data_IF_234104534483
#
_entry.id   IF_234104534483
#
_cell.length_a   1.000
_cell.length_b   1.000
_cell.length_c   1.000
_cell.angle_alpha   90.00
_cell.angle_beta   90.00
_cell.angle_gamma   90.00
#
_symmetry.space_group_name_H-M   'P 1'
#
loop_
_entity.id
_entity.type
_entity.pdbx_description
1 polymer ?
#
# COMPACT_ATOMS: atom_id res chain seq x y z
N UNK A 1 14.50 38.08 30.56
CA UNK A 1 12.98 38.08 29.33
C UNK A 1 13.69 37.01 28.33
N UNK A 2 12.84 35.95 28.07
CA UNK A 2 12.98 35.03 26.91
C UNK A 2 12.09 35.36 25.87
N UNK A 3 12.52 36.16 24.52
CA UNK A 3 11.52 36.06 23.47
C UNK A 3 11.51 35.00 22.91
N UNK A 4 10.08 34.39 23.15
CA UNK A 4 9.40 33.14 22.19
C UNK A 4 9.50 33.47 21.04
N UNK A 5 10.02 32.24 20.24
CA UNK A 5 10.25 32.85 18.83
C UNK A 5 8.72 32.36 18.31
N UNK A 6 8.52 33.09 17.25
CA UNK A 6 6.95 33.53 16.54
C UNK A 6 6.62 31.82 15.79
N UNK A 7 5.48 31.49 16.19
CA UNK A 7 4.85 30.06 15.91
C UNK A 7 4.70 30.33 13.89
N UNK A 8 5.24 28.51 13.99
CA UNK A 8 5.01 28.12 12.77
C UNK A 8 3.42 28.09 12.24
N UNK A 9 2.96 29.05 11.20
CA UNK A 9 1.73 28.98 11.02
C UNK A 9 1.21 27.82 10.85
N UNK A 10 -0.22 27.92 11.81
CA UNK A 10 -1.07 26.48 11.68
C UNK A 10 -1.49 26.08 10.31
N UNK A 11 -1.06 24.99 9.43
CA UNK A 11 -1.27 24.39 8.42
C UNK A 11 -2.68 24.47 8.08
N UNK A 12 -3.46 25.72 7.97
CA UNK A 12 -4.63 25.71 7.32
C UNK A 12 -4.78 24.60 6.86
N UNK A 13 -5.18 23.02 7.80
CA UNK A 13 -6.20 21.93 6.59
C UNK A 13 -7.39 22.36 6.32
N UNK A 14 -7.52 23.45 5.24
CA UNK A 14 -9.11 23.72 4.35
C UNK A 14 -9.25 21.88 4.34
N UNK A 15 -10.92 21.68 4.94
CA UNK A 15 -10.55 20.27 5.41
C UNK A 15 -11.32 19.87 3.82
N UNK A 16 -10.21 18.78 4.18
CA UNK A 16 -10.25 17.87 2.52
C UNK A 16 -11.88 17.33 2.16
N UNK A 17 -11.96 17.99 1.12
CA UNK A 17 -13.19 17.94 0.49
C UNK A 17 -13.98 16.76 0.21
N UNK A 18 -14.78 16.27 1.40
CA UNK A 18 -15.13 14.64 1.39
C UNK A 18 -15.85 14.67 -0.16
N UNK A 19 -15.90 13.34 -0.60
CA UNK A 19 -16.58 12.99 -1.55
C UNK A 19 -18.54 12.56 -1.31
N UNK A 20 -19.47 13.25 -2.65
CA UNK A 20 -20.13 13.49 -2.22
C UNK A 20 -21.03 12.06 -1.63
N UNK A 21 -20.31 11.23 -2.33
CA UNK A 21 -21.14 9.45 -2.16
C UNK A 21 -20.27 9.21 -0.85
N UNK A 22 -19.38 9.76 -0.39
CA UNK A 22 -18.81 8.92 0.71
C UNK A 22 -19.89 9.67 2.16
N UNK A 23 -19.81 10.83 2.04
CA UNK A 23 -20.00 11.98 2.89
C UNK A 23 -22.00 11.59 3.16
N UNK A 24 -22.98 10.83 1.98
CA UNK A 24 -24.06 10.34 2.10
C UNK A 24 -23.80 8.84 2.85
N UNK A 25 -23.00 7.75 2.14
CA UNK A 25 -22.61 6.85 3.24
C UNK A 25 -22.60 6.78 4.58
N UNK A 26 -21.17 7.52 5.14
CA UNK A 26 -21.09 8.30 6.59
C UNK A 26 -22.55 8.56 7.40
N UNK A 27 -23.45 9.41 6.41
CA UNK A 27 -24.58 10.11 6.81
C UNK A 27 -26.03 8.25 6.95
N UNK A 28 -25.62 8.15 5.91
CA UNK A 28 -26.72 6.72 6.44
C UNK A 28 -26.32 5.64 7.51
N UNK A 29 -25.07 5.25 7.27
CA UNK A 29 -24.36 4.41 8.32
C UNK A 29 -24.60 5.34 10.24
N UNK A 30 -24.56 6.60 10.25
CA UNK A 30 -24.51 7.01 11.56
C UNK A 30 -26.36 7.02 12.16
N UNK A 31 -26.94 7.65 10.81
CA UNK A 31 -28.32 7.18 10.77
C UNK A 31 -28.83 5.73 11.22
N UNK A 32 -28.62 4.72 10.71
CA UNK A 32 -28.67 3.26 11.02
C UNK A 32 -27.90 2.82 12.63
N UNK A 33 -27.69 3.59 13.32
CA UNK A 33 -26.99 3.44 14.66
C UNK A 33 -27.91 3.78 15.21
N UNK A 34 -29.55 4.50 15.23
CA UNK A 34 -30.41 4.13 16.10
C UNK A 34 -30.07 4.50 17.43
N UNK A 35 -29.26 5.48 18.24
CA UNK A 35 -29.20 5.24 19.43
C UNK A 35 -28.00 4.58 19.84
N UNK A 36 -27.74 3.59 18.95
CA UNK A 36 -26.30 2.90 19.62
C UNK A 36 -24.91 3.46 19.69
N UNK A 37 -23.97 3.48 20.89
CA UNK A 37 -22.68 3.66 21.19
C UNK A 37 -21.98 3.45 19.95
N UNK A 38 -20.76 3.86 19.87
CA UNK A 38 -19.75 3.22 19.02
C UNK A 38 -18.90 2.00 19.77
N UNK A 39 -19.63 2.21 20.82
CA UNK A 39 -18.53 0.87 21.81
C UNK A 39 -19.49 -0.12 21.56
N UNK A 40 -21.15 -0.17 21.67
CA UNK A 40 -21.99 -0.72 21.60
C UNK A 40 -21.74 -1.90 20.03
N UNK A 41 -21.72 -0.77 19.25
CA UNK A 41 -21.29 -1.50 17.40
C UNK A 41 -20.09 -2.27 17.68
N UNK A 42 -19.36 -1.43 18.22
CA UNK A 42 -18.08 -2.09 18.09
C UNK A 42 -17.84 -3.67 18.81
N UNK A 43 -18.41 -3.81 19.93
CA UNK A 43 -18.99 -4.77 20.58
C UNK A 43 -19.44 -6.29 19.84
N UNK A 44 -20.50 -5.53 19.12
CA UNK A 44 -20.94 -6.54 17.89
C UNK A 44 -20.59 -6.96 16.66
N UNK A 45 -19.99 -5.88 15.45
CA UNK A 45 -19.41 -6.24 15.05
C UNK A 45 -17.84 -6.54 14.92
N UNK A 46 -17.39 -6.71 15.95
CA UNK A 46 -15.55 -6.99 16.52
C UNK A 46 -14.74 -6.01 15.82
N UNK A 47 -14.91 -5.07 14.87
CA UNK A 47 -14.12 -3.99 14.26
C UNK A 47 -13.92 -2.82 16.10
N UNK A 48 -12.78 -2.64 15.97
CA UNK A 48 -12.06 -1.15 17.14
C UNK A 48 -13.24 -0.14 17.08
N UNK A 49 -13.33 0.67 17.87
CA UNK A 49 -14.28 2.22 18.17
C UNK A 49 -13.07 2.86 17.39
N UNK A 50 -11.68 2.81 17.67
CA UNK A 50 -11.14 3.93 16.66
C UNK A 50 -11.41 3.70 15.03
N UNK A 51 -11.06 2.14 14.80
CA UNK A 51 -11.81 2.43 12.83
C UNK A 51 -13.03 2.18 12.91
N UNK A 52 -13.98 2.50 13.49
CA UNK A 52 -15.67 2.63 12.94
C UNK A 52 -15.98 4.14 13.50
N UNK A 53 -15.02 5.03 14.61
CA UNK A 53 -14.99 5.70 14.19
C UNK A 53 -14.37 7.23 13.01
N UNK A 54 -13.38 6.51 12.57
CA UNK A 54 -12.49 6.98 11.60
C UNK A 54 -13.80 6.98 10.08
N UNK A 55 -14.52 6.29 10.27
CA UNK A 55 -15.39 5.58 8.91
C UNK A 55 -16.53 6.67 9.38
N UNK A 56 -17.18 6.42 10.31
CA UNK A 56 -18.22 7.78 10.47
C UNK A 56 -17.88 8.73 10.47
N UNK A 57 -16.23 9.49 10.65
CA UNK A 57 -16.21 10.62 9.90
C UNK A 57 -15.66 10.87 8.99
N UNK A 58 -15.67 9.92 8.22
CA UNK A 58 -15.61 10.27 6.34
C UNK A 58 -14.29 10.70 6.28
N UNK A 59 -13.14 10.18 7.33
CA UNK A 59 -11.87 10.18 6.78
C UNK A 59 -11.21 9.33 5.75
N UNK A 60 -11.31 7.96 6.46
CA UNK A 60 -11.50 6.76 5.53
C UNK A 60 -12.69 5.92 4.67
N UNK A 61 -12.46 5.94 3.56
CA UNK A 61 -13.54 5.00 2.90
C UNK A 61 -13.59 3.83 3.53
N UNK A 62 -14.55 2.92 3.56
CA UNK A 62 -14.70 1.81 4.79
C UNK A 62 -14.61 0.51 3.75
N UNK A 63 -14.15 -0.79 4.02
CA UNK A 63 -13.46 -2.03 3.74
C UNK A 63 -15.22 -2.29 3.54
N UNK A 64 -15.23 -3.51 2.72
CA UNK A 64 -16.66 -4.12 2.16
C UNK A 64 -17.17 -4.91 3.32
N UNK A 65 -16.09 -5.89 4.31
CA UNK A 65 -15.99 -6.09 5.28
C UNK A 65 -16.76 -5.55 6.64
N UNK A 66 -16.11 -4.59 6.61
CA UNK A 66 -16.46 -3.28 7.71
C UNK A 66 -17.73 -2.72 7.24
N UNK A 67 -18.44 -2.08 6.14
CA UNK A 67 -19.94 -2.01 5.95
C UNK A 67 -20.89 -3.55 6.42
N UNK A 68 -20.54 -4.74 5.78
CA UNK A 68 -21.47 -5.94 6.16
C UNK A 68 -21.58 -6.03 7.49
N UNK A 69 -20.14 -5.79 8.00
CA UNK A 69 -20.41 -6.17 9.97
C UNK A 69 -21.13 -5.51 10.49
N UNK A 70 -21.06 -3.79 9.99
CA UNK A 70 -21.51 -2.54 10.74
C UNK A 70 -23.31 -2.86 10.27
N UNK A 71 -23.58 -3.51 9.22
CA UNK A 71 -25.07 -3.72 8.71
C UNK A 71 -25.40 -4.51 9.46
N UNK A 72 -24.84 -5.80 10.13
CA UNK A 72 -24.88 -6.63 10.66
C UNK A 72 -25.17 -6.45 11.72
N UNK A 73 -24.39 -5.21 12.46
CA UNK A 73 -24.47 -4.66 14.05
C UNK A 73 -25.46 -4.23 14.37
N UNK A 74 -25.66 -3.14 13.09
CA UNK A 74 -26.99 -2.32 13.39
C UNK A 74 -28.72 -2.85 13.28
N UNK A 75 -28.75 -4.21 12.53
CA UNK A 75 -29.80 -4.49 12.40
C UNK A 75 -30.59 -4.30 11.02
N UNK A 76 -29.36 -3.36 10.21
CA UNK A 76 -29.91 -3.07 8.76
C UNK A 76 -29.15 -4.19 7.43
N UNK A 77 -29.14 -5.01 7.75
CA UNK A 77 -28.52 -6.33 6.75
C UNK A 77 -28.94 -5.96 5.41
N UNK A 78 -30.05 -5.68 5.30
CA UNK A 78 -30.90 -5.69 3.92
C UNK A 78 -30.16 -4.47 3.04
N UNK A 79 -29.57 -3.16 4.01
CA UNK A 79 -29.10 -1.75 3.38
C UNK A 79 -27.50 -1.97 2.59
N UNK A 80 -27.15 -3.55 2.72
CA UNK A 80 -25.60 -3.68 2.71
C UNK A 80 -25.32 -2.92 0.95
N UNK A 81 -26.13 -3.78 -0.04
CA UNK A 81 -26.01 -3.58 -1.29
C UNK A 81 -25.43 -2.19 -1.57
N UNK A 82 -26.61 -1.10 -1.33
CA UNK A 82 -26.81 -0.03 -1.53
C UNK A 82 -25.25 0.70 -0.77
N UNK A 83 -25.22 0.43 0.26
CA UNK A 83 -24.07 0.91 0.67
C UNK A 83 -22.63 0.32 0.45
N UNK A 84 -22.59 -0.66 -0.05
CA UNK A 84 -21.50 -1.05 -1.06
C UNK A 84 -21.08 -0.23 -2.62
N UNK A 85 -22.51 0.10 -3.15
CA UNK A 85 -22.58 0.72 -4.33
C UNK A 85 -21.81 2.23 -3.71
N UNK A 86 -22.36 2.65 -2.75
CA UNK A 86 -22.05 4.34 -2.42
C UNK A 86 -20.63 4.26 -2.06
N UNK A 87 -19.91 3.18 -1.24
CA UNK A 87 -18.59 3.06 -1.46
C UNK A 87 -17.59 3.01 -2.52
N UNK A 88 -18.34 2.35 -3.86
CA UNK A 88 -17.73 2.14 -4.87
C UNK A 88 -17.97 3.41 -5.67
N UNK A 89 -18.48 4.34 -5.49
CA UNK A 89 -18.76 5.54 -6.47
C UNK A 89 -18.15 6.43 -5.20
N UNK A 90 -18.06 6.02 -4.52
CA UNK A 90 -16.81 7.47 -3.56
C UNK A 90 -15.30 6.77 -4.07
N UNK A 91 -15.07 5.66 -3.95
CA UNK A 91 -13.48 5.05 -5.08
C UNK A 91 -13.58 5.60 -5.93
N UNK A 92 -14.47 5.58 -7.03
CA UNK A 92 -14.36 6.48 -8.36
C UNK A 92 -13.85 7.94 -8.70
N UNK A 93 -15.06 8.80 -7.75
CA UNK A 93 -14.62 9.72 -7.49
C UNK A 93 -13.31 10.24 -7.09
N UNK A 94 -13.03 9.60 -5.69
CA UNK A 94 -11.46 9.81 -5.29
C UNK A 94 -10.46 9.88 -6.59
N UNK A 95 -11.04 8.40 -7.55
CA UNK A 95 -10.25 8.15 -8.60
C UNK A 95 -10.10 9.50 -9.60
N UNK A 96 -11.29 9.51 -9.82
CA UNK A 96 -11.47 11.19 -10.69
C UNK A 96 -10.88 11.99 -10.33
N UNK A 97 -10.85 12.64 -9.02
CA UNK A 97 -10.06 13.63 -8.37
C UNK A 97 -8.61 13.59 -8.04
N UNK A 98 -7.94 12.72 -8.47
CA UNK A 98 -6.53 12.25 -8.27
C UNK A 98 -6.31 13.05 -9.92
N UNK A 99 -6.94 12.20 -10.95
CA UNK A 99 -5.85 12.52 -12.19
C UNK A 99 -6.03 14.14 -12.63
N UNK A 100 -7.29 15.22 -11.95
CA UNK A 100 -7.28 16.34 -12.26
C UNK A 100 -6.32 17.25 -11.86
N UNK A 101 -5.69 17.00 -10.73
CA UNK A 101 -4.62 17.64 -10.02
C UNK A 101 -3.11 17.91 -10.33
N UNK A 102 -2.70 16.42 -11.11
CA UNK A 102 -1.31 16.83 -11.81
C UNK A 102 -1.41 17.10 -13.21
N UNK A 103 -2.28 17.56 -13.86
CA UNK A 103 -2.04 18.06 -15.28
C UNK A 103 -2.16 19.21 -15.15
N UNK A 104 -2.57 20.08 -14.24
CA UNK A 104 -2.68 21.75 -14.04
C UNK A 104 -1.22 22.64 -14.75
N UNK A 105 0.34 21.31 -15.02
CA UNK A 105 1.18 21.67 -14.94
C UNK A 105 1.96 21.94 -16.57
N UNK A 106 1.35 21.87 -17.13
CA UNK A 106 1.80 22.17 -18.65
C UNK A 106 0.45 22.65 -19.55
N UNK A 107 -0.11 23.77 -18.73
CA UNK A 107 -0.96 24.54 -20.12
C UNK A 107 0.20 25.75 -20.71
N UNK A 108 1.06 25.65 -21.88
CA UNK A 108 1.69 26.97 -22.18
C UNK A 108 0.92 27.79 -22.46
N UNK A 109 1.63 29.14 -22.12
CA UNK A 109 0.84 30.50 -22.36
C UNK A 109 0.26 30.57 -23.61
N UNK A 110 -0.86 30.58 -23.74
CA UNK A 110 -1.76 30.96 -24.46
C UNK A 110 -2.38 32.51 -24.03
N UNK A 111 -1.37 33.49 -24.63
CA UNK A 111 -1.45 35.22 -24.67
C UNK A 111 -2.61 34.95 -24.89
N UNK A 112 -3.74 35.67 -24.54
CA UNK A 112 -5.08 36.67 -24.75
C UNK A 112 -4.66 37.53 -25.71
N UNK A 113 -4.99 37.76 -26.81
CA UNK A 113 -5.17 38.09 -28.49
C UNK A 113 -6.56 38.75 -27.93
N UNK A 114 -7.02 40.37 -27.81
CA UNK A 114 -7.90 41.05 -28.11
C UNK A 114 -8.47 40.83 -29.86
N UNK A 115 -9.81 40.09 -29.83
CA UNK A 115 -10.83 39.69 -30.67
C UNK A 115 -11.14 41.38 -30.99
N UNK A 116 -10.90 41.88 -32.56
CA UNK A 116 -11.51 43.25 -33.01
C UNK A 116 -11.81 42.30 -34.10
N UNK A 117 -13.22 42.70 -34.96
CA UNK A 117 -13.97 42.31 -35.56
C UNK A 117 -13.58 42.61 -36.95
N UNK A 118 -14.12 41.66 -38.02
CA UNK A 118 -14.47 41.46 -39.58
C UNK A 118 -13.48 42.83 -40.28
N UNK A 119 -14.01 42.53 -41.41
CA UNK A 119 -14.74 41.39 -42.57
C UNK A 119 -14.07 40.69 -43.75
N UNK A 120 -14.95 39.96 -44.18
CA UNK A 120 -14.71 39.55 -45.66
C UNK A 120 -13.82 38.89 -46.65
N UNK A 121 -14.16 37.27 -47.24
CA UNK A 121 -13.98 37.14 -48.65
C UNK A 121 -12.99 36.56 -49.07
N UNK A 122 -12.76 35.62 -49.79
CA UNK A 122 -13.22 34.20 -50.11
C UNK A 122 -12.46 33.46 -50.55
N UNK A 123 -12.59 31.77 -50.73
CA UNK A 123 -12.70 30.85 -51.28
C UNK A 123 -11.35 30.39 -51.48
N UNK A 124 -10.60 29.47 -52.13
CA UNK A 124 -9.93 28.27 -52.92
C UNK A 124 -8.98 26.72 -52.34
N UNK A 125 -9.18 25.86 -52.55
CA UNK A 125 -8.43 24.47 -52.08
C UNK A 125 -7.90 24.21 -53.31
N UNK A 126 -7.21 23.07 -53.03
CA UNK A 126 -6.30 22.20 -53.15
C UNK A 126 -4.96 21.56 -52.77
N UNK A 127 -5.00 20.12 -52.73
CA UNK A 127 -3.91 19.17 -53.09
C UNK A 127 -2.92 18.79 -52.31
N UNK A 128 -2.44 17.53 -51.72
CA UNK A 128 -1.24 16.92 -52.38
C UNK A 128 -0.43 16.42 -50.47
N UNK A 129 -0.55 15.18 -50.32
CA UNK A 129 0.22 14.34 -50.52
C UNK A 129 1.84 14.76 -50.82
N UNK A 130 2.24 14.35 -49.13
CA UNK A 130 3.41 13.50 -49.42
C UNK A 130 3.85 12.70 -48.15
N UNK A 131 4.43 11.08 -48.71
CA UNK A 131 4.69 10.32 -48.21
C UNK A 131 6.26 10.61 -48.00
N UNK A 132 6.89 10.74 -46.97
CA UNK A 132 7.86 10.63 -46.88
C UNK A 132 8.27 9.91 -45.42
N UNK A 133 8.88 8.68 -44.92
CA UNK A 133 10.11 8.06 -45.16
C UNK A 133 11.08 8.07 -43.42
N UNK A 134 10.99 7.48 -42.86
CA UNK A 134 12.54 6.91 -41.82
C UNK A 134 13.58 7.56 -42.79
N UNK A 135 14.46 7.44 -41.21
CA UNK A 135 15.85 7.06 -41.29
C UNK A 135 15.92 6.89 -39.86
N UNK A 136 16.33 5.86 -39.52
CA UNK A 136 17.43 5.07 -39.52
C UNK A 136 18.17 4.90 -38.10
N UNK A 137 18.34 4.05 -37.52
CA UNK A 137 19.55 3.61 -36.07
C UNK A 137 20.68 4.11 -36.06
N UNK A 138 20.56 5.16 -35.20
CA UNK A 138 22.56 5.29 -34.54
C UNK A 138 23.02 4.75 -33.89
N UNK A 139 23.32 3.65 -34.02
CA UNK A 139 23.82 2.82 -33.14
C UNK A 139 25.22 4.17 -32.39
N UNK A 140 25.10 4.30 -30.86
CA UNK A 140 26.08 4.82 -30.58
C UNK A 140 26.79 4.05 -29.79
N UNK A 141 28.08 4.03 -30.42
CA UNK A 141 29.72 3.00 -29.46
C UNK A 141 29.98 4.54 -28.77
N UNK A 142 30.12 4.15 -27.16
CA UNK A 142 31.32 4.50 -26.62
C UNK A 142 31.97 4.16 -26.20
N UNK A 143 33.49 4.29 -26.35
CA UNK A 143 34.44 3.50 -26.30
C UNK A 143 34.97 4.02 -25.08
N UNK A 144 35.65 3.12 -23.84
CA UNK A 144 36.87 2.68 -23.38
C UNK A 144 37.12 3.65 -22.66
N UNK A 145 37.18 4.19 -21.35
CA UNK A 145 38.12 4.55 -20.82
C UNK A 145 38.29 3.63 -19.08
N UNK A 146 39.19 2.59 -19.08
CA UNK A 146 40.08 2.21 -18.24
C UNK A 146 40.81 2.92 -17.28
N UNK A 147 40.19 2.86 -15.74
CA UNK A 147 40.88 3.50 -14.62
C UNK A 147 41.18 1.99 -13.83
N UNK A 148 42.39 1.62 -13.58
CA UNK A 148 42.74 0.39 -12.96
C UNK A 148 42.23 0.85 -10.98
N UNK A 149 41.72 0.08 -10.50
CA UNK A 149 41.85 -0.03 -9.01
C UNK A 149 41.69 -1.76 -8.70
N UNK A 150 42.65 -1.86 -8.49
CA UNK A 150 43.23 -3.07 -7.86
C UNK A 150 42.44 -3.53 -6.76
N UNK A 151 42.11 -5.11 -6.52
CA UNK A 151 42.20 -6.05 -5.43
C UNK A 151 41.15 -5.52 -4.44
N UNK A 152 40.37 -6.12 -4.63
CA UNK A 152 39.76 -7.59 -3.38
C UNK A 152 38.76 -8.55 -3.97
N UNK A 153 38.82 -9.31 -4.78
CA UNK A 153 38.08 -10.26 -4.98
C UNK A 153 37.89 -11.11 -3.78
N UNK A 154 36.69 -11.30 -3.59
CA UNK A 154 36.02 -11.78 -2.62
C UNK A 154 34.99 -12.79 -3.97
N UNK A 155 35.63 -14.04 -3.64
CA UNK A 155 34.86 -15.25 -4.79
C UNK A 155 33.35 -15.34 -4.58
N UNK A 156 33.03 -15.07 -5.81
CA UNK A 156 31.31 -15.17 -5.64
C UNK A 156 31.05 -16.95 -5.18
N UNK A 157 30.04 -16.90 -3.89
CA UNK A 157 29.31 -18.05 -3.94
C UNK A 157 29.03 -18.29 -5.61
N UNK A 158 29.36 -19.89 -5.59
CA UNK A 158 29.25 -20.41 -6.77
C UNK A 158 27.90 -20.90 -7.16
N UNK A 159 26.95 -20.75 -5.93
CA UNK A 159 25.78 -21.74 -5.73
C UNK A 159 24.58 -20.76 -6.31
N UNK A 160 24.85 -19.63 -6.84
CA UNK A 160 23.89 -18.79 -7.03
C UNK A 160 23.36 -19.18 -8.30
N UNK A 161 24.30 -18.62 -8.97
CA UNK A 161 24.29 -18.78 -10.74
C UNK A 161 23.39 -20.51 -10.71
N UNK A 162 23.51 -21.36 -10.78
CA UNK A 162 23.09 -23.06 -10.91
C UNK A 162 21.50 -22.79 -10.82
N UNK A 163 21.10 -22.00 -10.19
CA UNK A 163 19.64 -21.96 -9.87
C UNK A 163 18.78 -20.97 -11.37
N UNK A 164 19.25 -20.40 -10.88
CA UNK A 164 19.10 -19.28 -12.20
C UNK A 164 19.01 -19.95 -14.01
N UNK A 165 19.62 -21.01 -14.03
CA UNK A 165 20.74 -21.99 -14.85
C UNK A 165 18.96 -22.77 -15.16
N UNK A 166 18.94 -23.72 -14.26
CA UNK A 166 18.44 -24.70 -13.83
C UNK A 166 16.88 -24.11 -13.83
N UNK A 167 16.29 -22.82 -13.96
CA UNK A 167 15.20 -22.09 -14.25
C UNK A 167 14.77 -22.12 -15.90
N UNK A 168 16.39 -21.41 -16.52
CA UNK A 168 16.04 -21.12 -18.07
C UNK A 168 16.18 -22.96 -18.49
N UNK A 169 16.80 -23.71 -17.93
CA UNK A 169 16.89 -24.91 -18.84
C UNK A 169 15.20 -26.05 -18.41
N UNK A 170 14.71 -25.70 -17.55
CA UNK A 170 13.45 -26.15 -17.35
C UNK A 170 12.36 -25.33 -17.76
N UNK A 171 12.37 -23.86 -18.42
CA UNK A 171 12.03 -23.16 -19.12
C UNK A 171 11.99 -23.64 -20.95
N UNK A 172 12.79 -24.12 -21.22
CA UNK A 172 13.58 -24.68 -22.08
C UNK A 172 13.22 -26.37 -22.63
N UNK A 173 13.06 -26.86 -21.72
CA UNK A 173 11.97 -28.23 -21.47
C UNK A 173 10.75 -28.22 -21.33
N UNK A 174 10.10 -26.96 -20.66
CA UNK A 174 8.59 -27.24 -20.93
C UNK A 174 8.36 -26.91 -22.72
N UNK A 175 9.12 -26.14 -22.93
CA UNK A 175 8.86 -25.61 -24.64
C UNK A 175 8.99 -26.77 -25.48
N UNK A 176 9.44 -27.84 -25.33
CA UNK A 176 9.56 -29.03 -25.93
C UNK A 176 8.77 -30.24 -25.80
N UNK A 177 8.38 -30.24 -24.81
CA UNK A 177 6.88 -31.18 -24.36
C UNK A 177 5.99 -30.48 -24.14
N UNK A 178 4.85 -30.96 -25.21
CA UNK A 178 3.65 -30.18 -26.01
C UNK A 178 2.25 -30.67 -25.76
N UNK A 179 1.88 -30.62 -24.19
CA UNK A 179 1.06 -30.02 -23.52
C UNK A 179 0.88 -28.99 -22.68
N UNK A 180 0.23 -27.81 -23.21
CA UNK A 180 0.50 -26.43 -22.78
C UNK A 180 -0.27 -26.35 -21.33
N UNK A 181 0.55 -27.21 -20.15
CA UNK A 181 0.13 -27.07 -18.94
C UNK A 181 1.16 -25.39 -18.84
N UNK A 182 0.00 -24.35 -19.10
CA UNK A 182 0.52 -23.09 -18.86
C UNK A 182 0.61 -22.52 -17.26
N UNK A 183 1.75 -23.19 -17.32
CA UNK A 183 2.05 -22.58 -15.43
C UNK A 183 2.94 -21.22 -15.22
N UNK A 184 2.08 -20.35 -14.86
CA UNK A 184 2.81 -19.02 -14.95
C UNK A 184 4.27 -18.85 -14.28
N UNK A 185 5.35 -18.85 -15.12
CA UNK A 185 6.88 -19.19 -14.77
C UNK A 185 6.84 -18.55 -13.59
N UNK A 186 6.57 -17.48 -12.88
CA UNK A 186 6.43 -16.88 -11.83
C UNK A 186 6.08 -17.60 -11.04
N UNK A 187 4.63 -18.28 -10.59
CA UNK A 187 4.15 -19.31 -10.01
C UNK A 187 5.19 -20.45 -9.73
N UNK A 188 5.90 -21.28 -10.63
CA UNK A 188 6.99 -21.88 -10.65
C UNK A 188 7.90 -21.69 -9.88
N UNK A 189 8.63 -20.81 -10.39
CA UNK A 189 9.54 -19.70 -9.75
C UNK A 189 9.37 -19.60 -8.31
N UNK A 190 8.26 -18.93 -7.33
CA UNK A 190 8.01 -19.25 -5.88
C UNK A 190 7.79 -20.66 -5.62
N UNK A 191 7.42 -21.43 -6.10
CA UNK A 191 7.05 -22.71 -5.50
C UNK A 191 8.43 -23.45 -5.26
N UNK A 192 9.65 -22.90 -5.91
CA UNK A 192 11.05 -23.33 -5.50
C UNK A 192 11.47 -22.59 -4.26
N UNK A 193 10.73 -21.39 -3.95
CA UNK A 193 11.74 -20.38 -2.69
C UNK A 193 11.55 -21.32 -1.49
N UNK A 194 12.91 -21.48 -0.96
CA UNK A 194 12.93 -22.48 0.35
C UNK A 194 13.33 -21.10 1.34
N UNK A 195 13.75 -20.08 0.56
CA UNK A 195 14.58 -19.24 1.90
C UNK A 195 13.95 -17.87 1.36
N UNK A 196 14.31 -16.60 2.37
CA UNK A 196 13.54 -15.42 2.52
C UNK A 196 14.40 -14.63 0.84
N UNK A 197 15.94 -14.79 0.55
CA UNK A 197 16.66 -14.69 0.07
C UNK A 197 15.90 -14.74 -1.27
N UNK A 198 15.70 -15.59 -1.58
CA UNK A 198 15.56 -16.76 -3.13
C UNK A 198 13.95 -15.92 -3.74
N UNK A 199 13.47 -15.36 -2.38
CA UNK A 199 11.87 -14.14 -3.05
C UNK A 199 12.38 -13.08 -3.33
N UNK A 200 13.49 -12.36 -2.45
CA UNK A 200 13.80 -11.14 -2.46
C UNK A 200 14.90 -11.05 -4.24
N UNK A 201 15.09 -12.04 -4.23
CA UNK A 201 15.84 -12.27 -5.44
C UNK A 201 15.20 -12.37 -7.05
N UNK A 202 13.80 -13.17 -6.72
CA UNK A 202 13.29 -12.74 -7.62
C UNK A 202 11.99 -11.55 -7.71
N UNK A 203 11.71 -10.66 -6.92
CA UNK A 203 11.13 -9.53 -6.32
C UNK A 203 12.39 -8.83 -7.54
N UNK A 204 13.75 -8.65 -6.99
CA UNK A 204 14.65 -7.54 -8.12
C UNK A 204 14.42 -7.88 -9.50
N UNK A 205 14.59 -9.90 -9.85
CA UNK A 205 14.57 -9.42 -10.91
C UNK A 205 13.31 -9.21 -11.79
N UNK A 206 12.07 -9.58 -10.96
CA UNK A 206 11.25 -8.50 -11.64
C UNK A 206 10.98 -6.88 -11.86
N UNK A 207 11.46 -6.18 -11.03
CA UNK A 207 11.75 -5.07 -10.99
C UNK A 207 12.33 -4.65 -11.89
N UNK A 208 13.73 -5.74 -12.07
CA UNK A 208 14.17 -5.18 -13.58
C UNK A 208 13.82 -5.57 -14.79
N UNK A 209 13.28 -6.14 -14.51
CA UNK A 209 12.31 -6.65 -16.06
C UNK A 209 11.12 -5.58 -16.47
N UNK A 210 10.57 -5.23 -14.96
CA UNK A 210 9.80 -4.42 -15.49
C UNK A 210 10.83 -2.93 -15.78
N UNK A 211 11.75 -2.65 -15.39
CA UNK A 211 12.29 -1.22 -15.60
C UNK A 211 11.98 -0.61 -14.90
N UNK A 212 11.59 -0.76 -13.64
CA UNK A 212 10.67 0.18 -12.70
C UNK A 212 11.95 0.49 -11.63
N UNK A 213 11.73 2.28 -11.93
CA UNK A 213 12.78 3.00 -11.10
C UNK A 213 12.28 3.11 -9.61
N UNK A 214 13.34 3.71 -8.62
CA UNK A 214 12.61 3.96 -7.37
C UNK A 214 11.70 4.69 -7.18
N UNK A 215 12.33 6.20 -7.80
CA UNK A 215 11.33 7.10 -7.66
C UNK A 215 9.72 7.15 -8.26
N UNK A 216 9.83 6.34 -9.22
CA UNK A 216 8.58 5.45 -9.90
C UNK A 216 7.48 4.77 -8.75
N UNK A 217 8.26 4.10 -8.15
CA UNK A 217 7.62 2.79 -6.79
C UNK A 217 7.33 3.67 -5.80
N UNK A 218 7.50 4.68 -5.72
CA UNK A 218 7.90 5.56 -4.36
C UNK A 218 6.32 6.25 -4.47
N UNK A 219 6.25 6.81 -5.75
CA UNK A 219 4.77 7.58 -5.96
C UNK A 219 3.33 6.39 -5.75
N UNK A 220 3.94 5.49 -6.72
CA UNK A 220 3.04 4.33 -6.63
C UNK A 220 2.61 3.26 -5.39
N UNK A 221 3.21 3.40 -4.70
CA UNK A 221 3.04 2.82 -3.05
C UNK A 221 2.64 3.74 -2.44
N UNK A 222 2.84 5.31 -2.63
CA UNK A 222 2.27 6.63 -1.88
C UNK A 222 0.33 5.80 -2.34
N UNK A 223 0.22 5.26 -3.40
CA UNK A 223 -1.50 5.28 -3.90
C UNK A 223 -2.29 4.34 -2.77
N UNK A 224 -1.10 3.41 -2.50
CA UNK A 224 -1.72 2.51 -1.87
C UNK A 224 -1.87 2.43 -0.12
N UNK A 225 -1.46 3.93 0.38
CA UNK A 225 -1.80 4.42 1.74
C UNK A 225 -0.61 3.65 2.78
N UNK A 226 0.87 2.98 1.94
CA UNK A 226 2.24 3.17 2.56
C UNK A 226 3.15 4.55 2.22
N UNK A 227 3.27 4.77 3.06
CA UNK A 227 4.88 5.77 2.76
C UNK A 227 6.23 4.97 2.81
N UNK A 228 6.75 4.97 2.13
CA UNK A 228 8.13 4.42 1.41
C UNK A 228 8.91 5.74 0.89
N UNK A 229 10.29 6.12 1.17
CA UNK A 229 11.22 7.05 0.90
C UNK A 229 11.74 5.87 -0.11
N UNK A 230 12.44 6.37 -1.35
CA UNK A 230 13.64 6.12 -2.34
C UNK A 230 15.14 5.21 -1.34
N UNK A 231 14.98 5.79 -0.41
CA UNK A 231 15.87 4.93 0.22
C UNK A 231 15.62 3.47 1.30
N UNK A 232 14.00 4.04 1.36
CA UNK A 232 13.77 2.76 2.03
C UNK A 232 13.07 1.65 0.98
N UNK A 233 13.11 1.65 -0.21
CA UNK A 233 13.02 0.73 -1.28
C UNK A 233 14.23 0.35 -1.75
N UNK A 234 14.97 1.45 -1.68
CA UNK A 234 16.68 0.84 -1.78
C UNK A 234 17.28 -0.46 -1.21
N UNK A 235 17.28 0.04 0.19
CA UNK A 235 17.36 -0.57 1.46
C UNK A 235 16.76 -2.25 1.67
N UNK A 236 15.36 -1.87 1.07
CA UNK A 236 14.37 -3.29 1.22
C UNK A 236 14.84 -3.91 -0.28
N UNK A 237 15.18 -3.33 -1.25
CA UNK A 237 15.61 -4.31 -2.48
C UNK A 237 17.42 -4.51 -2.00
N UNK A 238 18.14 -4.19 -1.23
CA UNK A 238 18.86 -4.68 -1.18
C UNK A 238 19.46 -5.67 0.01
N UNK A 239 18.02 -5.94 0.74
CA UNK A 239 17.69 -6.69 2.02
C UNK A 239 17.69 -8.15 1.75
N UNK A 240 17.94 -9.50 2.11
CA UNK A 240 17.86 -10.37 2.70
C UNK A 240 16.29 -10.83 3.16
N UNK A 241 15.65 -9.64 4.16
CA UNK A 241 14.68 -9.78 5.02
C UNK A 241 13.29 -9.87 4.47
N UNK A 242 12.53 -10.69 4.18
CA UNK A 242 11.21 -10.56 3.86
C UNK A 242 10.88 -9.54 4.75
N UNK A 243 10.02 -8.74 3.76
CA UNK A 243 9.44 -7.42 3.90
C UNK A 243 7.67 -7.96 4.43
N UNK A 244 7.10 -6.77 5.80
CA UNK A 244 5.89 -6.64 5.55
C UNK A 244 4.90 -6.80 4.61
N UNK A 245 3.77 -7.85 4.89
CA UNK A 245 2.91 -8.09 3.65
C UNK A 245 2.42 -7.11 2.74
N UNK A 246 2.08 -5.80 3.40
CA UNK A 246 1.57 -4.33 3.12
C UNK A 246 2.11 -4.05 2.12
N UNK A 247 3.86 -3.69 3.18
CA UNK A 247 4.68 -3.35 1.87
C UNK A 247 5.10 -3.82 0.66
N UNK A 248 4.49 -5.62 0.81
CA UNK A 248 5.26 -6.54 -0.64
C UNK A 248 4.24 -6.12 -1.28
N UNK A 249 2.96 -6.39 -0.85
CA UNK A 249 1.72 -5.94 -1.76
C UNK A 249 1.55 -4.85 -2.60
N UNK A 250 2.04 -3.73 -1.49
CA UNK A 250 1.74 -2.36 -2.03
C UNK A 250 3.27 -2.31 -3.57
N UNK A 251 4.49 -2.76 -3.18
CA UNK A 251 5.75 -2.80 -4.30
C UNK A 251 5.31 -3.71 -5.25
N UNK A 252 4.47 -4.93 -4.95
CA UNK A 252 4.24 -5.83 -6.33
C UNK A 252 3.31 -5.03 -7.28
N UNK A 253 2.26 -4.13 -6.56
CA UNK A 253 0.99 -3.21 -7.50
C UNK A 253 2.20 -2.50 -8.13
N UNK A 254 3.08 -1.48 -7.51
CA UNK A 254 3.74 -0.65 -8.26
C UNK A 254 4.58 -1.25 -9.07
N UNK A 255 4.73 -2.48 -8.96
CA UNK A 255 5.80 -2.74 -10.15
C UNK A 255 4.60 -3.76 -11.26
N UNK A 256 3.08 -3.63 -11.29
CA UNK A 256 2.08 -4.09 -12.17
C UNK A 256 1.80 -5.53 -12.23
N UNK A 257 2.07 -6.13 -10.86
CA UNK A 257 1.37 -7.38 -10.98
C UNK A 257 0.06 -7.95 -10.45
N UNK A 258 -0.68 -8.16 -11.39
CA UNK A 258 -2.06 -8.82 -11.01
C UNK A 258 -2.11 -9.07 -9.98
N UNK A 259 -3.49 -8.87 -9.50
CA UNK A 259 -3.78 -8.77 -7.55
C UNK A 259 -3.59 -10.44 -7.28
N UNK A 260 -4.50 -11.52 -8.26
CA UNK A 260 -4.27 -12.48 -8.14
C UNK A 260 -3.29 -13.45 -7.95
N UNK A 261 -2.20 -12.72 -8.70
CA UNK A 261 -0.35 -12.78 -8.83
C UNK A 261 -0.54 -12.58 -7.25
N UNK A 262 -0.09 -11.52 -6.87
CA UNK A 262 -0.37 -10.99 -5.74
C UNK A 262 -0.21 -12.02 -4.24
N UNK A 263 -1.80 -12.39 -4.07
CA UNK A 263 -1.95 -13.17 -3.44
C UNK A 263 -1.40 -14.51 -3.38
N UNK A 264 -0.75 -14.91 -4.35
CA UNK A 264 0.23 -15.81 -4.68
C UNK A 264 1.90 -15.53 -3.95
N UNK A 265 2.02 -14.49 -4.30
CA UNK A 265 3.59 -13.88 -3.77
C UNK A 265 3.30 -13.81 -1.70
N UNK A 266 1.94 -13.59 -1.72
CA UNK A 266 1.58 -13.19 -0.34
C UNK A 266 1.73 -14.64 0.71
N UNK A 267 1.25 -15.51 -0.12
CA UNK A 267 1.06 -17.10 0.28
C UNK A 267 2.74 -17.33 0.23
N UNK A 268 3.30 -17.54 -0.40
CA UNK A 268 4.66 -17.75 -0.44
C UNK A 268 5.42 -17.28 0.92
N UNK A 269 5.50 -15.92 0.96
CA UNK A 269 5.90 -15.09 1.93
C UNK A 269 5.63 -15.64 3.14
N UNK A 270 4.41 -16.03 3.82
CA UNK A 270 3.73 -16.85 4.52
C UNK A 270 4.24 -18.03 4.97
N UNK A 271 4.18 -18.64 3.87
CA UNK A 271 4.85 -19.88 4.13
C UNK A 271 6.38 -20.05 4.53
N UNK A 272 7.36 -19.57 3.95
CA UNK A 272 9.06 -18.73 4.14
C UNK A 272 9.12 -18.43 5.99
N UNK A 273 8.11 -17.69 6.44
CA UNK A 273 7.90 -17.19 7.55
C UNK A 273 7.35 -18.41 8.60
N UNK A 274 6.82 -19.48 8.48
CA UNK A 274 6.28 -20.41 9.11
C UNK A 274 7.51 -21.20 9.02
N UNK A 275 8.09 -21.43 8.19
CA UNK A 275 9.55 -22.55 7.70
C UNK A 275 10.42 -21.57 9.07
N UNK A 276 10.67 -20.35 8.73
CA UNK A 276 11.70 -19.62 9.78
C UNK A 276 11.38 -19.99 11.22
N UNK A 277 10.24 -19.84 11.57
CA UNK A 277 9.80 -19.82 13.18
C UNK A 277 10.24 -21.56 13.20
N UNK A 278 9.44 -22.37 12.52
CA UNK A 278 10.39 -23.63 12.90
C UNK A 278 11.43 -24.06 12.70
N UNK A 279 12.28 -23.58 11.92
CA UNK A 279 13.86 -24.16 11.79
C UNK A 279 14.24 -22.56 13.51
N UNK A 280 13.60 -21.69 13.94
CA UNK A 280 14.36 -20.98 15.44
C UNK A 280 13.72 -22.08 16.27
N UNK A 281 12.63 -22.62 16.44
CA UNK A 281 12.32 -23.53 17.29
C UNK A 281 13.25 -24.84 17.86
N UNK A 282 13.61 -25.20 16.43
CA UNK A 282 14.38 -26.51 16.30
C UNK A 282 15.69 -26.52 16.75
N UNK A 283 16.68 -25.12 16.85
CA UNK A 283 17.91 -25.03 17.22
C UNK A 283 17.83 -24.37 18.71
N UNK A 284 17.17 -23.96 19.23
CA UNK A 284 17.26 -23.96 20.99
C UNK A 284 16.66 -24.90 21.62
N UNK A 285 17.81 -25.21 22.39
CA UNK A 285 17.97 -26.59 22.92
C UNK A 285 16.98 -26.31 24.02
N UNK A 286 16.02 -26.95 24.82
CA UNK A 286 15.89 -26.65 26.39
C UNK A 286 16.56 -26.41 27.30
N UNK A 287 16.95 -25.48 27.27
CA UNK A 287 17.73 -24.50 28.25
C UNK A 287 17.89 -24.79 29.79
N UNK A 288 18.38 -26.35 29.99
CA UNK A 288 18.05 -27.25 31.22
C UNK A 288 18.20 -26.22 32.42
N UNK A 289 18.85 -24.95 32.88
CA UNK A 289 19.07 -24.32 33.53
C UNK A 289 17.43 -23.59 33.86
N UNK A 290 17.11 -23.95 34.78
CA UNK A 290 16.09 -23.31 36.06
C UNK A 290 16.79 -22.46 35.97
N UNK A 291 16.57 -21.32 35.82
CA UNK A 291 16.77 -19.74 36.54
C UNK A 291 14.61 -19.81 36.60
N UNK A 292 14.05 -19.79 37.10
CA UNK A 292 12.60 -19.19 37.11
C UNK A 292 12.50 -17.81 36.01
N UNK A 293 11.78 -18.07 34.99
CA UNK A 293 11.72 -16.45 34.91
C UNK A 293 11.09 -15.84 35.70
N UNK A 294 12.34 -14.61 36.05
CA UNK A 294 11.99 -13.22 36.37
C UNK A 294 11.41 -12.90 35.32
N UNK A 295 10.00 -12.89 35.50
CA UNK A 295 8.90 -11.59 35.29
C UNK A 295 9.14 -10.57 34.47
N UNK A 296 10.26 -10.39 34.10
CA UNK A 296 10.19 -9.65 33.31
C UNK A 296 9.53 -8.89 32.88
N UNK A 297 8.53 -7.99 33.53
CA UNK A 297 7.03 -7.10 33.26
C UNK A 297 7.45 -6.89 31.79
N UNK A 298 6.35 -7.54 31.29
CA UNK A 298 5.99 -7.01 29.44
C UNK A 298 6.48 -6.10 29.59
N UNK A 299 7.34 -5.21 29.27
CA UNK A 299 7.77 -4.03 28.71
C UNK A 299 6.33 -3.75 27.82
N UNK A 300 5.71 -2.27 28.73
CA UNK A 300 4.44 -2.07 27.86
C UNK A 300 4.96 -1.22 26.58
N UNK A 301 4.25 -1.67 25.46
CA UNK A 301 4.56 -0.90 24.18
C UNK A 301 4.16 0.27 24.89
N UNK A 302 4.78 1.76 24.57
CA UNK A 302 4.80 2.97 25.46
C UNK A 302 3.35 3.60 24.32
N UNK A 303 2.48 2.84 24.14
CA UNK A 303 1.46 4.09 23.72
C UNK A 303 0.69 4.32 25.16
N UNK A 304 0.85 5.64 25.19
CA UNK A 304 0.83 7.13 25.78
C UNK A 304 -0.33 7.16 26.30
N UNK A 305 -1.75 5.93 26.74
CA UNK A 305 -2.84 5.95 27.06
C UNK A 305 -2.72 5.61 28.38
N UNK A 306 -2.25 5.34 29.09
CA UNK A 306 -2.01 4.63 30.64
C UNK A 306 -2.14 6.19 31.53
N UNK A 307 -2.34 7.40 31.52
CA UNK A 307 -3.07 8.01 32.72
C UNK A 307 -4.55 8.58 32.76
N UNK A 308 -4.92 8.09 32.14
CA UNK A 308 -6.17 8.57 31.84
C UNK A 308 -7.56 7.49 32.11
N UNK A 309 -7.16 6.44 32.54
CA UNK A 309 -7.95 5.17 32.51
C UNK A 309 -8.08 4.93 34.40
N UNK A 310 -7.51 5.42 34.73
CA UNK A 310 -7.93 5.35 36.00
C UNK A 310 -8.27 6.32 36.66
N UNK A 311 -8.76 6.89 36.29
CA UNK A 311 -9.29 8.72 36.62
C UNK A 311 -10.70 8.69 35.79
N UNK A 312 -11.25 7.68 34.68
CA UNK A 312 -12.27 7.89 34.57
C UNK A 312 -13.36 6.66 35.32
N UNK A 313 -12.46 5.65 36.23
CA UNK A 313 -12.55 4.31 37.16
C UNK A 313 -13.30 5.42 38.17
N UNK A 314 -13.15 6.88 38.83
CA UNK A 314 -13.09 7.21 40.15
C UNK A 314 -14.51 8.21 39.82
N UNK A 315 -14.96 8.74 38.76
CA UNK A 315 -15.66 9.48 38.04
C UNK A 315 -16.84 8.58 38.27
N UNK A 316 -16.98 7.41 37.68
CA UNK A 316 -18.28 6.65 37.39
C UNK A 316 -18.82 6.12 38.42
N UNK A 317 -17.78 5.78 39.52
CA UNK A 317 -17.87 5.19 40.59
C UNK A 317 -18.48 6.27 41.57
N UNK A 318 -18.13 7.70 41.67
CA UNK A 318 -18.68 8.62 42.17
C UNK A 318 -20.21 9.08 41.67
N UNK A 319 -20.32 8.91 40.01
CA UNK A 319 -21.28 9.18 39.61
C UNK A 319 -22.42 8.10 39.99
N UNK A 320 -22.00 6.90 39.83
CA UNK A 320 -22.78 5.56 40.62
C UNK A 320 -23.46 6.16 42.02
N UNK A 321 -22.58 6.54 42.54
CA UNK A 321 -22.85 6.26 44.78
C UNK A 321 -23.53 7.56 44.25
N UNK A 322 -23.79 8.88 44.00
CA UNK A 322 -24.92 10.09 43.87
C UNK A 322 -26.03 10.39 43.24
N UNK A 323 -26.12 9.38 42.26
CA UNK A 323 -27.33 9.05 41.62
C UNK A 323 -28.45 8.70 42.64
N UNK A 324 -28.62 7.72 43.60
CA UNK A 324 -29.65 7.47 44.55
C UNK A 324 -29.53 8.61 45.62
N UNK A 325 -29.25 9.64 45.69
CA UNK A 325 -28.85 10.86 46.71
C UNK A 325 -29.88 12.28 45.78
N UNK A 326 -29.79 12.09 44.77
CA UNK A 326 -30.87 12.57 43.86
C UNK A 326 -32.04 12.49 43.28
N UNK A 327 -31.96 11.21 43.96
CA UNK A 327 -34.00 10.44 43.54
C UNK A 327 -34.38 10.70 44.54
N UNK A 328 -34.15 11.10 46.05
CA UNK A 328 -34.92 11.54 47.11
C UNK A 328 -35.68 13.06 47.23
#
# INVERSE_FOLDING_TARGET
MATRPPGRPTRSQLPKRIAPSLAQLVGEMAAARDGLTLAEVSKRSHYSVSALSGVTSGVNIPTADLIAAYAQATGRSDDTDRWLALRQAAINEKKAGKTTIDDDGNSPAGTASLTRPAPNSPATPDSGRTLALLPSIARIRTARREADTTAHTAAPSAGNTHMASLVLEAVEAAERTSAPIHVDPVTGALSLCTMPRDLMELLRTLRSTAGATFDRMERDVQGYGVSLSRTTLSRLMSSDQLPPPNVLAAVLDALSVPQDKIDVWLYHRARLEIADVRHAGRHTPPSKTSRRPRMTALQPIPYGYARVVPLMIAAVSLLVAVLPLLLR
#
